data_IF_200588415000
#
_entry.id   IF_200588415000
#
_cell.length_a   1.000
_cell.length_b   1.000
_cell.length_c   1.000
_cell.angle_alpha   90.00
_cell.angle_beta   90.00
_cell.angle_gamma   90.00
#
_symmetry.space_group_name_H-M   'P 1'
#
loop_
_entity.id
_entity.type
_entity.pdbx_description
1 polymer ?
#
# COMPACT_ATOMS: atom_id res chain seq x y z
N UNK A 1 18.10 26.02 -9.59
CA UNK A 1 18.63 25.21 -10.36
C UNK A 1 17.71 25.17 -11.42
N UNK A 2 17.59 24.97 -12.44
CA UNK A 2 17.21 24.62 -14.03
C UNK A 2 16.46 23.84 -14.31
N UNK A 3 14.98 23.61 -14.05
CA UNK A 3 14.25 21.78 -14.19
C UNK A 3 14.17 20.94 -15.27
N UNK A 4 15.37 21.92 -16.28
CA UNK A 4 14.89 21.40 -17.91
C UNK A 4 16.19 20.37 -18.08
N UNK A 5 17.45 20.52 -17.14
CA UNK A 5 18.43 19.59 -17.21
C UNK A 5 18.09 18.05 -17.21
N UNK A 6 17.28 17.87 -16.29
CA UNK A 6 17.03 16.65 -15.76
C UNK A 6 16.22 15.41 -16.47
N UNK A 7 15.38 16.14 -17.82
CA UNK A 7 14.45 15.07 -18.68
C UNK A 7 15.12 13.91 -19.51
N UNK A 8 16.33 14.46 -20.14
CA UNK A 8 17.22 13.31 -20.50
C UNK A 8 17.88 12.01 -20.33
N UNK A 9 18.01 12.36 -18.43
CA UNK A 9 18.77 11.17 -18.03
C UNK A 9 17.72 9.99 -17.82
N UNK A 10 15.87 10.56 -17.48
CA UNK A 10 14.73 9.24 -17.40
C UNK A 10 14.49 8.65 -18.56
N UNK A 11 15.04 9.07 -19.85
CA UNK A 11 14.30 8.62 -20.85
C UNK A 11 15.44 7.33 -21.10
N UNK A 12 16.15 6.57 -20.51
CA UNK A 12 16.92 5.44 -20.36
C UNK A 12 16.80 4.33 -19.88
N UNK A 13 15.99 4.50 -18.37
CA UNK A 13 15.47 3.53 -17.88
C UNK A 13 14.03 2.68 -18.21
N UNK A 14 14.49 2.34 -19.11
CA UNK A 14 12.94 1.37 -19.68
C UNK A 14 12.70 0.60 -18.71
N UNK A 15 11.92 0.08 -17.58
CA UNK A 15 11.31 -1.31 -17.51
C UNK A 15 11.58 -1.75 -16.17
N UNK A 16 13.28 -1.76 -15.93
CA UNK A 16 13.74 -2.36 -14.61
C UNK A 16 13.62 -2.36 -13.16
N UNK A 17 14.32 -0.90 -13.02
CA UNK A 17 14.22 -0.11 -11.04
C UNK A 17 13.28 0.40 -10.24
N UNK A 18 11.75 0.41 -11.05
CA UNK A 18 10.87 0.30 -10.03
C UNK A 18 10.10 -1.23 -9.60
N UNK A 19 10.60 -2.37 -10.47
CA UNK A 19 10.33 -3.42 -10.26
C UNK A 19 11.35 -4.02 -8.84
N UNK A 20 12.49 -3.33 -8.70
CA UNK A 20 13.26 -3.89 -7.33
C UNK A 20 12.55 -3.10 -6.03
N UNK A 21 11.71 -2.31 -6.04
CA UNK A 21 11.12 -1.62 -4.83
C UNK A 21 10.48 -2.73 -3.96
N UNK A 22 9.20 -3.39 -5.07
CA UNK A 22 8.38 -3.72 -4.61
C UNK A 22 8.15 -5.23 -5.03
N UNK A 23 9.54 -5.99 -5.26
CA UNK A 23 9.74 -7.82 -5.36
C UNK A 23 9.68 -8.36 -3.69
N UNK A 24 10.76 -7.68 -2.59
CA UNK A 24 11.21 -8.65 -1.60
C UNK A 24 10.76 -8.12 -0.06
N UNK A 25 9.68 -7.90 0.22
CA UNK A 25 8.38 -8.13 1.02
C UNK A 25 8.14 -9.34 0.95
N UNK A 26 8.24 -10.51 2.20
CA UNK A 26 8.03 -11.79 2.80
C UNK A 26 8.04 -13.19 2.36
N UNK A 27 8.69 -13.38 2.03
CA UNK A 27 8.82 -14.93 2.33
C UNK A 27 9.39 -14.70 3.75
N UNK A 28 8.73 -15.82 4.38
CA UNK A 28 8.92 -15.98 5.95
C UNK A 28 7.69 -15.77 6.91
N UNK A 29 6.51 -15.73 6.53
CA UNK A 29 5.72 -16.02 7.79
C UNK A 29 4.92 -17.40 7.53
N UNK A 30 6.01 -17.90 8.41
CA UNK A 30 5.80 -19.67 8.24
C UNK A 30 4.54 -20.16 8.49
N UNK A 31 5.04 -21.79 7.54
CA UNK A 31 4.19 -22.60 7.70
C UNK A 31 4.74 -22.97 9.28
N UNK A 32 3.26 -22.86 10.21
CA UNK A 32 2.97 -23.58 11.53
C UNK A 32 1.95 -23.96 11.38
N UNK A 33 2.14 -25.52 10.80
CA UNK A 33 1.35 -27.13 10.89
C UNK A 33 1.98 -27.63 12.42
N UNK A 34 1.18 -27.20 13.02
CA UNK A 34 0.89 -28.05 14.39
C UNK A 34 -0.96 -28.12 14.61
N UNK A 35 -1.08 -29.41 15.24
CA UNK A 35 -1.86 -30.25 15.35
C UNK A 35 -2.95 -29.54 16.69
N UNK A 36 -3.87 -28.73 16.36
CA UNK A 36 -5.17 -28.99 18.04
C UNK A 36 -6.13 -28.37 17.43
N UNK A 37 -7.12 -30.09 17.88
CA UNK A 37 -8.56 -30.23 17.55
C UNK A 37 -9.65 -29.45 18.29
N UNK A 38 -9.77 -27.98 17.87
CA UNK A 38 -10.92 -26.73 18.14
C UNK A 38 -11.61 -26.08 16.84
N UNK A 39 -12.67 -26.99 16.29
CA UNK A 39 -13.39 -25.90 15.20
C UNK A 39 -13.73 -25.16 15.58
N UNK A 40 -12.80 -23.96 15.62
CA UNK A 40 -13.40 -22.76 15.87
C UNK A 40 -13.91 -22.50 14.61
N UNK A 41 -15.18 -21.57 14.65
CA UNK A 41 -16.18 -21.17 13.41
C UNK A 41 -15.31 -20.59 12.87
N UNK A 42 -14.20 -20.44 11.69
CA UNK A 42 -13.69 -19.68 11.08
C UNK A 42 -14.71 -18.65 10.03
N UNK A 43 -15.22 -17.64 10.61
CA UNK A 43 -15.97 -17.06 10.05
C UNK A 43 -15.95 -16.81 8.44
N UNK A 44 -16.50 -17.11 7.49
CA UNK A 44 -16.02 -17.03 6.08
C UNK A 44 -16.00 -16.21 5.61
N UNK A 45 -16.21 -14.64 6.26
CA UNK A 45 -16.44 -13.17 6.01
C UNK A 45 -14.45 -13.59 6.18
N UNK A 46 -13.73 -13.89 7.12
CA UNK A 46 -12.28 -13.49 7.38
C UNK A 46 -11.74 -14.18 6.38
N UNK A 47 -11.82 -15.14 5.74
CA UNK A 47 -11.18 -16.07 4.54
C UNK A 47 -11.58 -14.85 3.30
N UNK A 48 -12.59 -14.68 3.04
CA UNK A 48 -12.93 -13.82 1.75
C UNK A 48 -11.63 -12.27 2.22
N UNK A 49 -12.03 -11.55 3.20
CA UNK A 49 -10.83 -10.42 3.70
C UNK A 49 -9.62 -10.84 3.26
N UNK A 50 -8.90 -11.91 4.00
CA UNK A 50 -8.01 -12.45 3.73
C UNK A 50 -7.51 -12.53 2.27
N UNK A 51 -7.77 -13.20 1.58
CA UNK A 51 -8.10 -13.58 -0.23
C UNK A 51 -8.22 -11.86 -0.76
N UNK A 52 -8.78 -11.28 -1.04
CA UNK A 52 -8.77 -9.89 -1.58
C UNK A 52 -7.45 -9.21 -1.17
N UNK A 53 -7.29 -9.11 0.27
CA UNK A 53 -6.01 -8.35 0.31
C UNK A 53 -4.50 -8.92 -0.17
N UNK A 54 -4.74 -10.05 -0.38
CA UNK A 54 -4.05 -10.94 -0.92
C UNK A 54 -3.63 -10.48 -2.70
N UNK A 55 -4.61 -10.44 -3.11
CA UNK A 55 -4.72 -10.24 -4.40
C UNK A 55 -4.33 -8.53 -4.35
N UNK A 56 -5.34 -7.66 -3.70
CA UNK A 56 -4.73 -6.49 -3.72
C UNK A 56 -2.87 -6.19 -3.54
N UNK A 57 -2.57 -6.79 -2.82
CA UNK A 57 -1.11 -6.97 -2.56
C UNK A 57 -0.54 -7.15 -3.44
N UNK A 58 -0.97 -8.46 -4.34
CA UNK A 58 0.16 -8.91 -5.93
C UNK A 58 -0.31 -8.06 -6.92
N UNK A 59 -1.27 -6.74 -6.84
CA UNK A 59 -1.74 -6.31 -8.29
C UNK A 59 -1.22 -5.40 -7.72
N UNK A 60 -1.01 -4.33 -6.75
CA UNK A 60 0.27 -3.53 -6.03
C UNK A 60 1.43 -4.06 -6.75
N UNK A 61 1.97 -5.03 -6.26
CA UNK A 61 3.27 -5.14 -6.63
C UNK A 61 3.43 -5.81 -8.15
N UNK A 62 2.30 -6.07 -8.45
CA UNK A 62 2.44 -6.11 -10.42
C UNK A 62 2.63 -4.41 -11.39
N UNK A 63 2.54 -3.27 -10.48
CA UNK A 63 2.03 -1.92 -10.42
C UNK A 63 0.39 -1.96 -11.24
N UNK A 64 -0.16 -2.61 -10.89
CA UNK A 64 -1.56 -3.06 -11.57
C UNK A 64 -2.31 -2.25 -10.57
N UNK A 65 -2.15 -0.90 -10.01
CA UNK A 65 -3.02 -0.20 -9.57
C UNK A 65 -4.71 0.06 -9.62
N UNK A 66 -5.07 -0.04 -10.50
CA UNK A 66 -6.39 -0.16 -10.87
C UNK A 66 -7.10 -1.86 -10.49
N UNK A 67 -6.40 -2.90 -10.58
CA UNK A 67 -6.64 -4.38 -10.17
C UNK A 67 -6.61 -4.03 -8.59
N UNK A 68 -5.52 -3.25 -8.25
CA UNK A 68 -5.30 -3.35 -7.13
C UNK A 68 -6.87 -2.72 -5.94
N UNK A 69 -7.27 -1.71 -6.59
CA UNK A 69 -8.06 -0.86 -6.67
C UNK A 69 -9.74 -1.96 -6.19
N UNK A 70 -9.75 -2.57 -7.11
CA UNK A 70 -10.77 -3.44 -7.49
C UNK A 70 -10.60 -4.38 -6.13
N UNK A 71 -9.56 -5.48 -6.37
CA UNK A 71 -9.64 -5.96 -4.90
C UNK A 71 -9.83 -5.26 -3.74
N UNK A 72 -8.74 -4.24 -3.29
CA UNK A 72 -9.67 -3.24 -2.11
C UNK A 72 -11.02 -3.20 -1.81
N UNK A 73 -11.80 -2.66 -3.42
CA UNK A 73 -13.66 -2.24 -2.96
C UNK A 73 -14.06 -3.80 -2.49
N UNK A 74 -13.51 -4.81 -3.38
CA UNK A 74 -14.05 -6.01 -2.90
C UNK A 74 -13.77 -6.36 -1.42
N UNK A 75 -13.10 -6.06 -0.56
CA UNK A 75 -12.82 -6.22 0.25
C UNK A 75 -13.05 -5.53 1.50
N UNK A 76 -13.47 -4.24 1.08
CA UNK A 76 -14.04 -3.54 1.88
C UNK A 76 -15.57 -3.92 3.11
N UNK A 77 -16.66 -4.53 2.23
CA UNK A 77 -17.72 -5.20 2.99
C UNK A 77 -17.16 -6.26 3.76
N UNK A 78 -16.40 -7.06 3.79
CA UNK A 78 -15.58 -7.85 4.61
C UNK A 78 -15.25 -7.82 5.75
N UNK A 79 -14.72 -6.29 5.87
CA UNK A 79 -13.77 -5.52 7.08
C UNK A 79 -14.83 -5.44 8.11
N UNK A 80 -14.08 -6.20 9.07
CA UNK A 80 -14.93 -6.64 10.51
C UNK A 80 -14.94 -5.99 11.66
N UNK A 81 -13.19 -6.02 11.82
CA UNK A 81 -12.22 -4.78 13.01
C UNK A 81 -12.01 -4.16 11.97
N UNK A 82 -11.98 -2.95 13.19
CA UNK A 82 -11.39 -1.78 13.51
C UNK A 82 -9.79 -1.86 12.43
N UNK A 83 -9.01 -2.98 13.22
CA UNK A 83 -7.59 -3.28 12.27
C UNK A 83 -8.30 -3.41 10.58
N UNK A 84 -8.73 -4.72 10.56
CA UNK A 84 -9.27 -4.70 9.05
C UNK A 84 -9.58 -3.20 8.08
N UNK A 85 -10.76 -2.88 8.62
CA UNK A 85 -10.47 -1.09 8.26
C UNK A 85 -9.59 -0.10 8.03
N UNK A 86 -8.48 -0.20 9.34
CA UNK A 86 -7.30 0.64 9.20
C UNK A 86 -6.33 0.11 7.81
N UNK A 87 -6.46 -1.19 7.62
CA UNK A 87 -5.75 -1.52 6.83
C UNK A 87 -6.20 -1.16 5.51
N UNK A 88 -7.55 -1.68 5.43
CA UNK A 88 -7.96 -0.75 3.89
C UNK A 88 -7.75 0.62 3.73
N UNK A 89 -8.03 1.45 5.03
CA UNK A 89 -7.89 3.17 4.71
C UNK A 89 -5.98 2.89 3.88
N UNK A 90 -5.20 2.42 4.87
CA UNK A 90 -3.85 2.64 4.78
C UNK A 90 -3.24 2.38 3.12
N UNK A 91 -3.98 0.83 2.63
CA UNK A 91 -3.62 0.40 1.79
C UNK A 91 -4.41 1.45 0.34
N UNK A 92 -5.66 1.79 0.51
CA UNK A 92 -5.97 2.75 -0.63
C UNK A 92 -5.05 4.10 -0.67
N UNK A 93 -4.84 5.00 1.05
CA UNK A 93 -3.58 5.84 0.86
C UNK A 93 -2.34 5.40 -0.12
N UNK A 94 -1.87 3.91 -0.12
CA UNK A 94 -0.72 3.85 -0.75
C UNK A 94 -1.49 3.91 -2.32
N UNK A 95 -2.47 3.53 -2.49
CA UNK A 95 -3.14 3.14 -4.02
C UNK A 95 -2.61 4.98 -4.80
N UNK A 96 -3.66 5.80 -4.32
CA UNK A 96 -3.75 6.84 -4.51
C UNK A 96 -2.60 7.46 -4.52
N UNK A 97 -1.69 7.03 -3.27
CA UNK A 97 -0.09 7.89 -3.45
C UNK A 97 0.65 7.86 -4.47
N UNK A 98 0.40 6.24 -5.03
CA UNK A 98 1.08 5.66 -6.38
C UNK A 98 0.76 6.47 -7.17
N UNK A 99 -0.68 6.12 -7.91
CA UNK A 99 -1.07 6.96 -8.71
C UNK A 99 -0.71 8.71 -8.51
N UNK A 100 -0.90 8.82 -7.87
CA UNK A 100 -0.52 10.46 -8.16
C UNK A 100 1.18 10.39 -8.29
N UNK A 101 2.21 9.85 -7.95
CA UNK A 101 3.50 9.89 -8.36
C UNK A 101 3.77 9.13 -9.66
N UNK A 102 2.68 8.49 -10.22
CA UNK A 102 2.61 7.97 -11.70
C UNK A 102 1.99 8.98 -12.44
N UNK A 103 1.32 10.05 -12.06
CA UNK A 103 0.66 11.36 -12.80
C UNK A 103 1.80 12.32 -12.76
N UNK A 104 3.29 11.99 -11.91
CA UNK A 104 3.98 13.33 -11.90
C UNK A 104 3.66 14.19 -10.77
N UNK A 105 2.97 14.11 -9.76
CA UNK A 105 2.16 14.98 -8.62
C UNK A 105 3.12 14.30 -7.64
N UNK A 106 4.25 14.97 -7.58
CA UNK A 106 4.86 14.30 -5.74
C UNK A 106 4.14 14.91 -4.95
N UNK A 107 3.74 15.99 -4.58
CA UNK A 107 2.70 16.56 -3.26
C UNK A 107 1.68 15.92 -3.20
N UNK A 108 1.02 15.94 -4.04
CA UNK A 108 -0.11 14.74 -3.99
C UNK A 108 0.17 13.96 -3.11
N UNK A 109 1.03 13.04 -3.49
CA UNK A 109 1.70 11.64 -3.48
C UNK A 109 2.37 11.92 -2.16
N UNK A 110 3.01 12.76 -1.59
CA UNK A 110 3.30 13.03 -0.32
C UNK A 110 1.98 13.13 0.87
N UNK A 111 0.78 14.19 0.59
CA UNK A 111 -0.36 13.96 0.81
C UNK A 111 -0.91 12.80 1.44
N UNK A 112 -1.01 11.80 0.37
CA UNK A 112 -1.67 10.52 0.48
C UNK A 112 -1.22 9.95 1.34
N UNK A 113 0.29 9.85 1.02
CA UNK A 113 1.44 8.54 1.96
C UNK A 113 1.09 8.93 3.26
N UNK A 114 0.90 10.53 3.59
CA UNK A 114 1.12 10.79 5.05
C UNK A 114 -0.21 9.87 6.05
N UNK A 115 -1.25 9.96 5.03
CA UNK A 115 -2.40 9.03 5.54
C UNK A 115 -2.48 7.82 5.97
N UNK A 116 -1.26 6.81 5.61
CA UNK A 116 -1.29 5.20 5.90
C UNK A 116 -1.62 5.09 7.24
N UNK A 117 -2.24 5.15 7.99
CA UNK A 117 -2.58 4.37 9.57
C UNK A 117 -1.17 2.84 10.12
N UNK A 118 -1.57 2.37 9.09
CA UNK A 118 -1.02 1.19 9.43
C UNK A 118 0.29 1.66 9.82
N UNK A 119 1.19 1.08 10.92
CA UNK A 119 2.39 1.66 10.98
C UNK A 119 3.54 0.73 10.44
N UNK A 120 3.41 -0.48 9.57
CA UNK A 120 4.55 -1.20 9.02
C UNK A 120 4.50 -1.12 7.97
N UNK A 121 3.27 -0.67 7.09
CA UNK A 121 3.17 -0.17 5.74
C UNK A 121 3.55 1.12 5.68
N UNK A 122 3.48 2.03 6.64
CA UNK A 122 3.98 3.64 6.78
C UNK A 122 5.03 3.30 6.74
N UNK A 123 5.84 2.56 7.27
CA UNK A 123 7.91 2.80 7.67
C UNK A 123 8.03 2.27 6.10
N UNK A 124 7.64 0.97 5.69
CA UNK A 124 8.12 0.57 4.30
C UNK A 124 7.51 1.98 3.45
N UNK A 125 6.71 2.16 3.15
CA UNK A 125 6.45 3.39 2.40
C UNK A 125 7.83 4.76 2.85
N UNK A 126 7.68 4.95 4.06
CA UNK A 126 8.86 5.96 4.04
C UNK A 126 10.33 5.49 3.90
N UNK A 127 10.86 4.76 4.02
CA UNK A 127 11.75 3.77 3.57
C UNK A 127 12.16 4.19 1.88
N UNK A 128 10.75 3.57 1.26
CA UNK A 128 10.87 3.97 -0.19
C UNK A 128 10.67 5.51 -0.95
N UNK A 129 9.95 6.06 -0.04
CA UNK A 129 9.57 7.62 -0.61
C UNK A 129 10.89 8.50 -0.72
N UNK A 130 11.69 7.90 0.40
CA UNK A 130 13.23 8.89 0.64
C UNK A 130 13.69 8.53 -0.86
N UNK A 131 13.56 7.56 -1.69
CA UNK A 131 14.54 7.13 -2.52
C UNK A 131 13.76 8.36 -4.13
N UNK A 132 13.07 8.44 -4.05
CA UNK A 132 12.17 9.45 -4.64
C UNK A 132 12.09 11.03 -4.07
N UNK A 133 12.85 10.95 -3.18
CA UNK A 133 13.01 12.35 -2.65
C UNK A 133 11.73 12.94 -2.30
N UNK A 134 10.36 11.90 -1.74
CA UNK A 134 9.36 12.65 -0.95
C UNK A 134 9.66 12.33 0.44
N UNK A 135 8.93 13.15 1.35
CA UNK A 135 8.91 13.60 2.86
C UNK A 135 7.24 12.68 3.42
N UNK A 136 7.60 11.81 3.77
CA UNK A 136 6.16 10.70 4.76
C UNK A 136 6.93 10.94 6.08
N UNK A 137 5.46 11.73 7.12
CA UNK A 137 5.94 11.33 8.51
C UNK A 137 6.02 10.60 8.75
N UNK A 138 6.22 10.83 10.86
CA UNK A 138 6.32 9.61 11.05
C UNK A 138 5.08 8.67 11.59
N UNK A 139 4.49 10.02 12.20
CA UNK A 139 3.23 10.04 12.80
C UNK A 139 1.38 10.34 11.30
N UNK A 140 0.84 9.43 11.44
CA UNK A 140 -0.62 9.70 10.43
C UNK A 140 -1.20 11.14 10.62
N UNK A 141 -0.91 12.20 9.33
CA UNK A 141 -1.70 13.35 9.31
C UNK A 141 -3.15 12.60 9.36
N UNK A 142 -4.20 12.75 10.32
CA UNK A 142 -4.96 11.99 10.16
C UNK A 142 -6.03 12.69 9.23
N UNK A 143 -6.17 11.78 8.75
CA UNK A 143 -7.51 11.99 7.12
C UNK A 143 -8.89 12.83 8.01
N UNK A 144 -8.86 13.83 7.32
CA UNK A 144 -9.61 15.09 7.90
C UNK A 144 -10.66 14.51 8.51
N UNK A 145 -10.51 14.26 9.70
CA UNK A 145 -11.62 14.19 11.00
C UNK A 145 -11.80 14.70 11.97
N UNK A 146 -11.87 15.76 12.69
CA UNK A 146 -11.45 16.41 13.57
C UNK A 146 -11.78 18.41 13.36
N UNK A 147 -13.04 18.26 12.76
CA UNK A 147 -13.54 19.77 12.98
C UNK A 147 -14.67 20.30 12.43
N UNK A 148 -15.73 20.44 13.67
CA UNK A 148 -17.23 20.82 13.11
C UNK A 148 -18.26 20.28 12.92
#
# INVERSE_FOLDING_TARGET
MNWQGMRHLFRSIKGGGLVAIICVCMIMAGCSMLTSTKKAKVDSGSKAFHQSMIACTQAIQRGNLEKAEMHLSDARPSAKSSKQRMKIRSLQALIEGAEALMNGNGELAETHFSRIEDPYLRREVRVKARQVDLKVPITPLAAYGGGR
#
